data_IF_504110265998
#
_entry.id   IF_504110265998
#
_cell.length_a   1.000
_cell.length_b   1.000
_cell.length_c   1.000
_cell.angle_alpha   90.00
_cell.angle_beta   90.00
_cell.angle_gamma   90.00
#
_symmetry.space_group_name_H-M   'P 1'
#
loop_
_entity.id
_entity.type
_entity.pdbx_description
1 polymer ?
#
# COMPACT_ATOMS: atom_id res chain seq x y z
N UNK A 1 22.02 16.63 -3.94
CA UNK A 1 20.83 15.79 -4.94
C UNK A 1 21.07 15.50 -5.98
N UNK A 2 22.28 14.71 -6.34
CA UNK A 2 22.86 14.12 -7.69
C UNK A 2 21.83 13.56 -8.48
N UNK A 3 21.25 12.66 -7.83
CA UNK A 3 20.02 11.73 -8.63
C UNK A 3 18.83 12.91 -8.98
N UNK A 4 18.75 13.90 -8.59
CA UNK A 4 17.35 15.39 -9.20
C UNK A 4 18.20 15.54 -10.39
N UNK A 5 19.56 15.90 -10.52
CA UNK A 5 20.27 16.35 -11.47
C UNK A 5 20.01 15.09 -12.79
N UNK A 6 20.97 14.64 -12.42
CA UNK A 6 20.99 13.22 -13.25
C UNK A 6 19.55 13.03 -14.15
N UNK A 7 18.38 12.76 -13.28
CA UNK A 7 17.37 12.91 -14.08
C UNK A 7 16.79 13.80 -14.53
N UNK A 8 16.82 15.23 -14.35
CA UNK A 8 16.79 16.26 -15.07
C UNK A 8 17.78 16.22 -16.54
N UNK A 9 18.67 15.96 -16.21
CA UNK A 9 19.36 15.57 -17.41
C UNK A 9 18.86 14.59 -18.16
N UNK A 10 18.80 13.63 -17.84
CA UNK A 10 17.85 12.14 -19.26
C UNK A 10 16.93 13.04 -19.28
N UNK A 11 15.96 13.78 -18.89
CA UNK A 11 14.68 13.92 -19.10
C UNK A 11 14.54 15.23 -20.11
N UNK A 12 15.90 15.89 -20.19
CA UNK A 12 15.78 17.22 -21.20
C UNK A 12 15.41 18.52 -20.92
N UNK A 13 15.72 18.77 -19.27
CA UNK A 13 15.20 20.06 -18.94
C UNK A 13 15.90 20.94 -19.31
N UNK A 14 15.82 22.17 -19.42
CA UNK A 14 17.08 23.18 -19.31
C UNK A 14 17.11 23.60 -18.04
N UNK A 15 18.36 23.78 -18.30
CA UNK A 15 19.50 24.57 -16.77
C UNK A 15 18.89 25.62 -16.08
N UNK A 16 17.83 26.24 -16.43
CA UNK A 16 17.19 27.23 -15.48
C UNK A 16 15.61 26.18 -14.70
N UNK A 17 15.53 25.37 -15.67
CA UNK A 17 13.99 24.32 -15.07
C UNK A 17 14.72 23.46 -13.98
N UNK A 18 16.27 23.51 -14.31
CA UNK A 18 16.92 22.25 -13.58
C UNK A 18 17.60 22.28 -12.37
N UNK A 19 17.61 24.09 -12.21
CA UNK A 19 17.90 25.23 -10.96
C UNK A 19 16.63 24.85 -10.14
N UNK A 20 15.22 25.49 -10.56
CA UNK A 20 14.34 25.18 -10.14
C UNK A 20 13.89 24.22 -9.41
N UNK A 21 13.81 22.38 -10.17
CA UNK A 21 14.07 21.83 -9.28
C UNK A 21 14.60 21.09 -8.53
N UNK A 22 15.73 21.28 -8.47
CA UNK A 22 16.80 21.13 -7.64
C UNK A 22 16.49 22.19 -6.06
N UNK A 23 16.31 23.38 -6.35
CA UNK A 23 15.58 24.38 -5.31
C UNK A 23 14.68 23.53 -4.67
N UNK A 24 13.46 23.17 -5.52
CA UNK A 24 11.98 22.91 -4.75
C UNK A 24 12.85 21.43 -4.09
N UNK A 25 13.25 20.67 -4.85
CA UNK A 25 14.11 19.05 -3.57
C UNK A 25 14.49 19.40 -2.66
N UNK A 26 15.46 20.90 -2.02
CA UNK A 26 15.85 21.41 -0.91
C UNK A 26 14.94 22.17 -0.25
N UNK A 27 13.88 22.56 -0.78
CA UNK A 27 13.05 23.30 0.27
C UNK A 27 11.96 22.06 0.85
N UNK A 28 11.98 20.65 0.30
CA UNK A 28 11.11 19.77 1.05
C UNK A 28 11.84 19.71 2.46
N UNK A 29 11.10 20.01 3.33
CA UNK A 29 11.28 19.69 4.69
C UNK A 29 11.21 17.67 5.32
N UNK A 30 11.75 17.56 5.89
CA UNK A 30 12.25 16.34 6.46
C UNK A 30 10.45 16.00 7.32
N UNK A 31 9.27 14.64 6.57
CA UNK A 31 8.53 14.54 6.96
C UNK A 31 8.89 13.71 8.61
N UNK A 32 7.53 13.50 9.43
CA UNK A 32 7.20 13.00 10.71
C UNK A 32 8.21 11.77 10.72
N UNK A 33 8.25 10.94 9.86
CA UNK A 33 8.34 9.31 9.69
C UNK A 33 10.15 9.88 9.87
N UNK A 34 10.73 10.29 9.47
CA UNK A 34 12.43 10.88 9.53
C UNK A 34 12.83 10.44 11.11
N UNK A 35 12.04 10.34 12.40
CA UNK A 35 11.99 10.33 13.60
C UNK A 35 12.39 8.78 13.74
N UNK A 36 11.74 7.72 12.92
CA UNK A 36 11.71 6.58 13.05
C UNK A 36 12.61 5.76 12.75
N UNK A 37 13.77 5.40 13.21
CA UNK A 37 15.41 4.53 12.50
C UNK A 37 14.77 3.27 12.17
N UNK A 38 13.88 3.17 12.89
CA UNK A 38 13.87 1.44 12.55
C UNK A 38 12.92 1.08 11.23
N UNK A 39 12.72 1.93 10.32
CA UNK A 39 11.81 1.96 8.89
C UNK A 39 12.99 1.99 8.37
N UNK A 40 12.64 0.95 7.27
CA UNK A 40 13.92 0.40 6.16
C UNK A 40 13.57 1.65 5.32
N UNK A 41 14.53 2.01 4.79
CA UNK A 41 14.94 3.12 3.58
C UNK A 41 13.94 2.90 2.27
N UNK A 42 13.85 1.96 1.86
CA UNK A 42 12.54 1.86 0.78
C UNK A 42 10.94 1.90 1.21
N UNK A 43 10.95 2.36 2.81
CA UNK A 43 9.35 2.57 3.28
C UNK A 43 9.32 3.56 3.60
N UNK A 44 10.63 4.41 3.58
CA UNK A 44 10.91 5.79 3.65
C UNK A 44 10.34 6.72 2.15
N UNK A 45 11.06 6.43 1.68
CA UNK A 45 10.70 6.69 0.39
C UNK A 45 9.30 6.64 0.02
N UNK A 46 8.51 5.74 0.05
CA UNK A 46 7.21 4.83 -0.05
C UNK A 46 6.47 5.91 0.83
N UNK A 47 6.68 6.34 2.08
CA UNK A 47 5.97 7.42 2.65
C UNK A 47 5.79 8.40 2.83
N UNK A 48 6.81 9.14 1.94
CA UNK A 48 6.86 10.28 1.67
C UNK A 48 6.26 10.26 0.27
N UNK A 49 6.16 9.31 -0.47
CA UNK A 49 5.20 9.60 -2.06
C UNK A 49 3.57 9.30 -1.40
N UNK A 50 3.95 9.14 -0.57
CA UNK A 50 1.90 8.79 0.10
C UNK A 50 1.31 9.79 0.57
N UNK A 51 2.47 10.72 1.44
CA UNK A 51 1.92 11.76 2.40
C UNK A 51 1.71 13.12 1.28
N UNK A 52 2.02 12.88 -0.33
CA UNK A 52 1.59 14.21 -1.11
C UNK A 52 0.87 13.01 -1.71
N UNK A 53 0.30 12.32 -1.78
CA UNK A 53 -0.38 11.53 -2.55
C UNK A 53 -1.82 11.69 -2.32
N UNK A 54 -2.72 12.13 -3.37
CA UNK A 54 -4.43 12.03 -3.31
C UNK A 54 -5.03 10.65 -3.15
N UNK A 55 -4.07 9.72 -3.49
CA UNK A 55 -4.76 8.13 -4.05
C UNK A 55 -4.12 7.49 -3.64
N UNK A 56 -4.38 6.45 -3.00
CA UNK A 56 -3.63 4.93 -3.18
C UNK A 56 -4.28 3.76 -3.34
N UNK A 57 -3.31 3.18 -3.99
CA UNK A 57 -4.09 1.94 -5.05
C UNK A 57 -3.30 0.85 -3.84
N UNK A 58 -3.77 0.03 -3.37
CA UNK A 58 -3.47 -1.10 -2.29
C UNK A 58 -3.87 -2.43 -3.00
N UNK A 59 -2.90 -3.68 -2.60
CA UNK A 59 -3.39 -5.15 -2.72
C UNK A 59 -2.57 -5.88 -2.01
N UNK A 60 -3.52 -6.26 -0.63
CA UNK A 60 -2.43 -7.35 0.28
C UNK A 60 -3.14 -8.61 0.12
N UNK A 61 -2.32 -9.82 -0.37
CA UNK A 61 -2.72 -10.88 -0.46
C UNK A 61 -2.92 -11.49 1.25
N UNK A 62 -2.31 -11.51 2.14
CA UNK A 62 -2.66 -12.32 3.04
C UNK A 62 -2.97 -11.62 4.53
N UNK A 63 -3.17 -9.91 4.39
CA UNK A 63 -3.45 -9.31 5.46
C UNK A 63 -4.17 -8.65 4.99
N UNK A 64 -5.25 -7.48 6.14
CA UNK A 64 -6.01 -6.09 5.97
C UNK A 64 -5.26 -5.30 5.77
N UNK A 65 -5.46 -4.54 4.36
CA UNK A 65 -4.14 -3.36 4.35
C UNK A 65 -3.68 -2.25 5.24
N UNK A 66 -2.41 -1.92 5.38
CA UNK A 66 -2.20 -1.27 6.73
C UNK A 66 -2.78 -0.08 7.30
N UNK A 67 -3.26 0.24 6.07
CA UNK A 67 -4.11 1.61 6.65
C UNK A 67 -5.74 1.63 7.11
N UNK A 68 -6.09 0.58 7.41
CA UNK A 68 -7.28 0.12 7.68
C UNK A 68 -6.95 -0.39 8.87
N UNK A 69 -5.70 -1.38 8.61
CA UNK A 69 -5.36 -1.91 10.11
C UNK A 69 -5.72 -1.55 11.75
N UNK A 70 -6.27 -2.20 12.85
CA UNK A 70 -6.00 -1.44 14.10
C UNK A 70 -4.69 -1.73 14.72
N UNK A 71 -4.84 -0.76 15.75
CA UNK A 71 -3.07 -0.85 16.44
C UNK A 71 -2.86 -2.10 17.11
N UNK A 72 -3.47 -2.95 17.17
CA UNK A 72 -3.43 -3.77 18.33
C UNK A 72 -3.46 -5.34 16.83
N UNK A 73 -4.26 -5.36 15.73
CA UNK A 73 -4.01 -5.90 14.71
C UNK A 73 -3.05 -5.59 14.22
N UNK A 74 -1.89 -4.13 13.57
CA UNK A 74 -0.75 -3.96 13.12
C UNK A 74 0.39 -4.95 14.31
N UNK A 75 -0.04 -4.30 15.47
CA UNK A 75 1.01 -5.62 16.29
C UNK A 75 1.10 -7.06 16.58
N UNK A 76 -0.10 -7.23 16.17
CA UNK A 76 0.04 -9.13 15.83
C UNK A 76 0.42 -9.48 14.42
N UNK A 77 0.36 -8.54 13.29
CA UNK A 77 0.99 -8.42 11.87
C UNK A 77 2.01 -8.43 12.36
N UNK A 78 3.16 -7.52 13.13
CA UNK A 78 4.29 -7.30 13.14
C UNK A 78 5.15 -8.45 14.09
N UNK A 79 4.35 -8.41 14.83
CA UNK A 79 4.93 -9.86 16.04
C UNK A 79 4.77 -11.48 14.98
N UNK A 80 4.57 -11.19 13.93
CA UNK A 80 4.57 -12.85 13.02
C UNK A 80 5.25 -12.89 12.07
N UNK A 81 5.41 -11.53 12.03
CA UNK A 81 7.55 -11.35 10.78
C UNK A 81 8.39 -12.30 11.16
N UNK A 82 8.75 -13.42 9.97
CA UNK A 82 10.27 -14.16 10.11
C UNK A 82 11.30 -12.86 10.85
N UNK A 83 11.26 -11.58 10.88
CA UNK A 83 11.73 -10.65 11.24
C UNK A 83 11.77 -10.16 12.05
N UNK A 84 10.92 -10.60 13.26
CA UNK A 84 10.24 -9.89 14.86
C UNK A 84 11.46 -9.57 15.42
N UNK A 85 11.19 -7.74 15.76
CA UNK A 85 12.26 -7.32 15.93
C UNK A 85 11.71 -7.37 18.03
N UNK A 86 12.08 -6.63 18.46
CA UNK A 86 12.25 -6.10 19.92
C UNK A 86 10.55 -5.44 20.18
N UNK A 87 9.90 -5.82 21.37
CA UNK A 87 9.18 -5.20 21.46
C UNK A 87 8.91 -3.62 21.11
N UNK A 88 9.97 -3.00 21.44
CA UNK A 88 9.66 -1.45 21.32
C UNK A 88 9.81 -0.83 20.26
N UNK A 89 10.45 -1.97 18.89
CA UNK A 89 10.42 -1.78 17.23
C UNK A 89 9.58 -2.71 17.26
N UNK A 90 8.65 -3.29 17.23
CA UNK A 90 7.04 -3.14 16.91
C UNK A 90 6.12 -2.49 17.11
N UNK A 91 5.92 -1.74 18.45
CA UNK A 91 5.92 -0.01 18.86
C UNK A 91 6.18 1.19 17.52
N UNK A 92 7.28 0.88 17.71
CA UNK A 92 7.70 2.10 16.69
C UNK A 92 6.92 1.39 15.11
N UNK A 93 6.98 0.70 14.72
CA UNK A 93 6.46 0.41 14.00
C UNK A 93 4.44 0.61 13.75
N UNK A 94 4.41 0.25 14.40
CA UNK A 94 2.62 0.58 14.94
C UNK A 94 2.12 1.97 15.10
N UNK A 95 3.34 2.80 15.44
CA UNK A 95 3.09 4.49 15.84
C UNK A 95 3.18 4.41 14.39
N UNK A 96 4.41 4.22 13.45
CA UNK A 96 4.48 5.04 12.25
C UNK A 96 2.95 4.44 11.30
N UNK A 97 2.62 3.13 11.64
CA UNK A 97 1.39 2.43 11.02
C UNK A 97 0.06 3.57 11.19
N UNK A 98 -0.37 4.13 12.52
CA UNK A 98 -1.29 4.51 12.87
C UNK A 98 -1.32 5.96 12.64
N UNK A 99 0.03 6.44 12.50
CA UNK A 99 0.20 8.00 12.30
C UNK A 99 -0.32 7.97 10.64
N UNK A 100 0.50 7.16 10.00
CA UNK A 100 -0.06 6.89 8.48
C UNK A 100 -1.49 7.11 8.00
N UNK A 101 -2.65 6.01 8.92
CA UNK A 101 -3.91 5.74 9.08
C UNK A 101 -4.47 7.35 9.00
N UNK A 102 -3.95 8.36 10.04
CA UNK A 102 -4.82 9.63 9.64
C UNK A 102 -5.01 10.37 8.72
N UNK A 103 -4.40 10.16 7.79
CA UNK A 103 -4.31 10.72 6.09
C UNK A 103 -5.57 10.54 5.51
N UNK A 104 -6.82 9.18 6.02
CA UNK A 104 -8.17 8.59 5.70
C UNK A 104 -8.66 9.44 6.54
N UNK A 105 -8.14 10.10 7.15
CA UNK A 105 -9.35 11.24 7.89
C UNK A 105 -9.29 12.97 8.13
N UNK A 106 -8.16 13.26 7.85
CA UNK A 106 -7.91 15.07 7.21
C UNK A 106 -9.14 15.57 6.40
N UNK A 107 -8.76 17.03 6.14
CA UNK A 107 -9.94 17.66 5.46
C UNK A 107 -9.71 17.39 4.35
N UNK A 108 -8.52 17.38 3.69
CA UNK A 108 -8.79 16.43 2.20
C UNK A 108 -7.70 14.97 2.58
N UNK A 109 -9.25 14.08 2.88
CA UNK A 109 -8.70 12.94 2.78
C UNK A 109 -7.95 12.12 1.51
N UNK A 110 -6.96 10.68 2.39
CA UNK A 110 -6.32 10.18 1.14
C UNK A 110 -7.44 9.31 0.67
N UNK A 111 -7.61 9.60 -0.74
CA UNK A 111 -8.40 8.37 -1.25
C UNK A 111 -7.80 6.68 -1.38
N UNK A 112 -8.52 5.94 -0.70
CA UNK A 112 -7.75 4.37 -0.69
C UNK A 112 -9.00 3.56 -1.33
N UNK A 113 -8.08 3.15 -2.53
CA UNK A 113 -8.72 2.12 -3.53
C UNK A 113 -7.83 0.87 -2.83
N UNK A 114 -8.81 0.01 -2.04
CA UNK A 114 -8.24 -1.52 -1.59
C UNK A 114 -8.98 -2.93 -2.19
N UNK A 115 -7.58 -3.58 -2.55
CA UNK A 115 -8.14 -5.24 -2.93
C UNK A 115 -8.09 -5.90 -1.65
N UNK A 116 -9.09 -6.00 -0.86
CA UNK A 116 -8.37 -7.45 0.36
C UNK A 116 -9.24 -9.00 -0.48
N UNK A 117 -8.27 -9.44 -0.20
CA UNK A 117 -8.39 -11.02 -0.14
C UNK A 117 -9.18 -11.47 0.59
N UNK A 118 -10.16 -11.92 -0.30
CA UNK A 118 -11.02 -12.83 1.09
C UNK A 118 -9.99 -13.74 2.14
N UNK A 119 -10.10 -14.57 1.56
CA UNK A 119 -8.71 -14.99 3.07
C UNK A 119 -8.20 -14.25 4.57
N UNK A 120 -7.87 -12.51 3.80
CA UNK A 120 -7.43 -12.29 4.80
C UNK A 120 -8.83 -11.82 6.24
N UNK A 121 -9.98 -11.97 5.84
CA UNK A 121 -10.88 -11.88 6.27
C UNK A 121 -11.34 -13.03 7.53
N UNK A 122 -10.99 -14.10 7.43
CA UNK A 122 -11.05 -15.63 7.43
C UNK A 122 -10.37 -16.03 8.66
N UNK A 123 -8.46 -15.44 8.09
CA UNK A 123 -7.21 -15.65 8.40
C UNK A 123 -6.79 -15.20 9.94
N UNK A 124 -7.10 -16.31 10.42
CA UNK A 124 -6.90 -15.26 12.34
C UNK A 124 -5.31 -14.37 12.49
N UNK A 125 -5.38 -13.46 12.83
CA UNK A 125 -4.08 -12.45 13.17
C UNK A 125 -4.13 -11.81 14.63
N UNK A 126 -3.45 -12.23 15.17
CA UNK A 126 -4.08 -11.93 16.93
C UNK A 126 -4.44 -12.89 17.13
N UNK A 127 -5.60 -12.42 18.33
CA UNK A 127 -6.57 -13.28 19.20
C UNK A 127 -8.29 -12.83 18.32
N UNK A 128 -8.69 -13.77 18.69
CA UNK A 128 -10.16 -13.57 18.34
C UNK A 128 -10.44 -12.10 18.19
N UNK A 129 -10.54 -11.46 19.31
CA UNK A 129 -10.92 -10.52 19.73
C UNK A 129 -9.97 -9.13 19.02
N UNK A 130 -8.96 -9.25 18.67
CA UNK A 130 -8.46 -8.58 17.83
C UNK A 130 -8.82 -8.44 16.44
N UNK A 131 -9.46 -9.92 16.05
CA UNK A 131 -9.87 -9.46 14.81
C UNK A 131 -11.54 -8.89 14.91
N UNK A 132 -11.94 -9.47 16.25
CA UNK A 132 -13.50 -8.84 16.22
C UNK A 132 -13.12 -7.28 15.98
N UNK A 133 -12.80 -6.64 16.56
CA UNK A 133 -12.51 -5.24 16.17
C UNK A 133 -11.61 -4.40 15.33
N UNK A 134 -10.65 -5.24 14.24
CA UNK A 134 -10.42 -5.29 13.18
C UNK A 134 -11.52 -5.22 11.95
N UNK A 135 -12.40 -6.27 12.30
CA UNK A 135 -13.20 -6.70 10.60
C UNK A 135 -14.17 -5.64 10.42
N UNK A 136 -14.77 -4.74 11.90
CA UNK A 136 -15.89 -3.84 11.38
C UNK A 136 -15.46 -2.27 10.55
N UNK A 137 -13.88 -2.22 10.74
CA UNK A 137 -12.79 -1.05 9.83
C UNK A 137 -12.55 -1.46 8.53
N UNK A 138 -12.59 -2.39 7.79
CA UNK A 138 -12.74 -2.67 6.39
C UNK A 138 -13.72 -2.17 6.11
N UNK A 139 -15.07 -2.43 6.21
CA UNK A 139 -16.28 -1.92 6.17
C UNK A 139 -16.84 -0.58 6.09
N UNK A 140 -16.13 -0.43 7.21
CA UNK A 140 -16.39 1.15 7.56
C UNK A 140 -16.47 2.30 6.26
N UNK A 141 -17.04 2.28 5.03
CA UNK A 141 -17.31 2.40 3.78
C UNK A 141 -18.09 3.96 3.45
N UNK A 142 -19.18 4.03 4.96
CA UNK A 142 -20.04 5.31 4.76
C UNK A 142 -19.44 6.76 4.76
N UNK A 143 -18.60 7.01 4.61
CA UNK A 143 -17.76 8.25 4.65
C UNK A 143 -16.49 8.47 3.66
N UNK A 144 -15.95 8.16 3.36
CA UNK A 144 -15.00 8.20 2.10
C UNK A 144 -15.35 7.11 1.22
N UNK A 145 -14.92 8.25 -0.34
CA UNK A 145 -14.78 7.06 -1.54
C UNK A 145 -13.40 6.31 -1.72
N UNK A 146 -13.37 5.39 -0.42
CA UNK A 146 -12.40 4.27 -0.53
C UNK A 146 -13.42 2.80 -0.96
N UNK A 147 -13.18 2.52 -2.61
CA UNK A 147 -13.58 1.36 -3.09
C UNK A 147 -13.00 0.13 -2.24
N UNK A 148 -13.26 -0.43 -1.45
CA UNK A 148 -12.60 -1.84 -0.78
C UNK A 148 -13.50 -2.57 -1.94
N UNK A 149 -12.29 -3.80 -2.64
CA UNK A 149 -12.93 -4.60 -3.14
C UNK A 149 -12.28 -5.89 -2.27
N UNK A 150 -13.25 -7.01 -2.30
CA UNK A 150 -13.07 -8.36 -1.55
C UNK A 150 -13.68 -9.10 -3.00
N UNK A 151 -12.07 -9.53 -3.35
CA UNK A 151 -11.87 -10.48 -4.24
C UNK A 151 -12.43 -11.98 -3.50
N UNK A 152 -13.87 -12.23 -3.79
CA UNK A 152 -14.50 -12.89 -3.71
C UNK A 152 -13.37 -14.47 -4.28
N UNK A 153 -13.53 -15.51 -3.43
CA UNK A 153 -12.89 -16.99 -4.08
C UNK A 153 -13.15 -17.37 -5.41
N UNK A 154 -11.84 -17.11 -6.40
CA UNK A 154 -12.03 -17.87 -7.21
C UNK A 154 -13.16 -19.01 -6.69
N UNK A 155 -13.44 -19.24 -7.19
CA UNK A 155 -14.50 -21.16 -7.45
C UNK A 155 -13.35 -21.73 -7.65
N UNK A 156 -12.90 -22.67 -7.38
CA UNK A 156 -11.94 -23.59 -7.99
C UNK A 156 -12.37 -23.78 -9.03
N UNK A 157 -11.66 -23.14 -10.32
CA UNK A 157 -12.00 -23.40 -11.72
C UNK A 157 -11.48 -24.69 -11.62
N UNK A 158 -12.48 -25.41 -12.23
CA UNK A 158 -12.07 -26.85 -13.01
C UNK A 158 -11.24 -26.41 -13.92
N UNK A 159 -9.84 -26.31 -14.14
CA UNK A 159 -8.99 -26.07 -14.96
C UNK A 159 -9.28 -26.92 -15.98
N UNK A 160 -9.66 -26.58 -17.16
CA UNK A 160 -10.37 -27.84 -18.10
C UNK A 160 -8.71 -28.32 -18.43
N UNK A 161 -8.71 -29.70 -18.23
CA UNK A 161 -7.50 -30.12 -18.67
C UNK A 161 -6.91 -29.54 -19.96
N UNK A 162 -6.00 -28.73 -19.86
CA UNK A 162 -5.13 -27.80 -21.63
C UNK A 162 -5.34 -28.54 -22.49
N UNK A 163 -6.15 -28.40 -22.84
CA UNK A 163 -6.74 -28.66 -24.31
C UNK A 163 -5.29 -28.39 -25.34
N UNK A 164 -4.36 -28.93 -25.58
CA UNK A 164 -3.40 -28.95 -26.31
C UNK A 164 -3.87 -28.14 -28.24
N UNK A 165 -3.19 -26.91 -27.86
CA UNK A 165 -3.41 -26.32 -29.08
C UNK A 165 -3.40 -26.37 -30.48
N UNK A 166 -4.30 -27.32 -30.99
CA UNK A 166 -4.16 -27.33 -32.00
C UNK A 166 -5.30 -26.90 -32.75
N UNK A 167 -5.10 -25.63 -33.65
CA UNK A 167 -5.92 -24.82 -34.69
C UNK A 167 -5.10 -23.81 -34.78
N UNK A 168 -4.17 -23.34 -35.92
CA UNK A 168 -3.94 -22.23 -36.57
C UNK A 168 -5.14 -21.40 -36.66
N UNK A 169 -4.99 -19.92 -35.83
CA UNK A 169 -6.14 -19.17 -36.28
C UNK A 169 -5.55 -18.12 -36.53
N UNK A 170 -5.20 -17.92 -37.79
CA UNK A 170 -4.24 -17.12 -38.88
C UNK A 170 -4.98 -15.46 -39.30
N UNK A 171 -5.82 -14.86 -38.07
CA UNK A 171 -6.26 -13.70 -38.37
C UNK A 171 -6.50 -12.58 -37.41
N UNK A 172 -6.20 -11.22 -37.84
CA UNK A 172 -5.76 -9.86 -37.03
C UNK A 172 -7.28 -9.66 -36.07
N UNK A 173 -8.39 -9.87 -35.83
CA UNK A 173 -9.61 -9.97 -35.62
C UNK A 173 -10.25 -10.22 -33.96
N UNK A 174 -9.32 -11.06 -33.67
CA UNK A 174 -10.00 -11.88 -32.23
C UNK A 174 -9.29 -11.55 -31.01
N UNK A 175 -9.00 -9.99 -30.98
CA UNK A 175 -8.99 -9.33 -29.53
C UNK A 175 -9.92 -8.25 -29.17
N UNK A 176 -10.98 -8.33 -29.49
CA UNK A 176 -11.78 -7.04 -29.26
C UNK A 176 -13.03 -7.76 -28.34
N UNK A 177 -13.18 -7.92 -26.83
CA UNK A 177 -13.81 -7.21 -26.33
C UNK A 177 -13.17 -7.58 -24.61
#
# INVERSE_FOLDING_TARGET
>A
MPVVYVLSEFYGLSREDRDKIVELARQKELGWWHQHRDIPEWFESYVGLESEAHTVLNYQDGTIPGLRQTADYARAVFSADVGATSDDQIESHVTVRMQRQKRLTEESPLQLNAVINESALYRAVGSVDVMREQLPTCWSARDFPTSTYVSSRSRPGHMPPARAASSSCSSPTCWRT
#
